data_IF_598207950131
#
_entry.id   IF_598207950131
#
_cell.length_a   1.000
_cell.length_b   1.000
_cell.length_c   1.000
_cell.angle_alpha   90.00
_cell.angle_beta   90.00
_cell.angle_gamma   90.00
#
_symmetry.space_group_name_H-M   'P 1'
#
loop_
_entity.id
_entity.type
_entity.pdbx_description
1 polymer ?
#
# COMPACT_ATOMS: atom_id res chain seq x y z
N UNK A 1 -56.71 48.14 60.02
CA UNK A 1 -56.86 47.18 59.95
C UNK A 1 -56.91 46.69 58.29
N UNK A 2 -56.82 47.89 57.47
CA UNK A 2 -57.61 47.57 56.10
C UNK A 2 -56.33 47.69 55.73
N UNK A 3 -55.02 48.05 55.90
CA UNK A 3 -53.78 48.02 55.02
C UNK A 3 -53.34 46.33 55.05
N UNK A 4 -53.37 46.14 56.16
CA UNK A 4 -52.46 44.87 56.12
C UNK A 4 -53.04 43.68 55.48
N UNK A 5 -54.86 43.86 55.57
CA UNK A 5 -55.43 42.93 54.52
C UNK A 5 -54.97 43.20 53.11
N UNK A 6 -54.75 44.21 52.84
CA UNK A 6 -54.06 44.48 51.30
C UNK A 6 -52.56 44.01 50.59
N UNK A 7 -51.84 43.99 51.82
CA UNK A 7 -50.30 43.59 51.69
C UNK A 7 -50.51 41.46 51.35
N UNK A 8 -51.48 41.39 52.55
CA UNK A 8 -51.36 39.57 52.13
C UNK A 8 -52.01 39.21 50.73
N UNK A 9 -53.03 40.12 50.84
CA UNK A 9 -53.96 39.73 49.13
C UNK A 9 -53.02 39.94 48.05
N UNK A 10 -51.81 41.04 47.71
CA UNK A 10 -50.95 41.01 46.83
C UNK A 10 -49.74 40.18 47.45
N UNK A 11 -48.86 39.61 48.38
CA UNK A 11 -48.48 38.92 48.48
C UNK A 11 -48.40 37.18 47.71
N UNK A 12 -50.37 36.81 48.01
CA UNK A 12 -50.73 35.84 47.47
C UNK A 12 -50.85 35.84 45.73
N UNK A 13 -51.31 37.23 45.22
CA UNK A 13 -51.10 37.67 43.89
C UNK A 13 -49.54 37.67 43.69
N UNK A 14 -48.87 37.52 44.22
CA UNK A 14 -48.06 38.17 43.43
C UNK A 14 -47.23 36.64 43.13
N UNK A 15 -47.32 35.87 44.16
CA UNK A 15 -47.41 34.60 44.87
C UNK A 15 -47.72 33.58 43.32
N UNK A 16 -48.65 33.87 43.26
CA UNK A 16 -49.47 32.72 42.38
C UNK A 16 -48.72 33.48 40.76
N UNK A 17 -48.67 34.79 40.49
CA UNK A 17 -47.75 35.12 39.62
C UNK A 17 -46.93 34.21 39.11
N UNK A 18 -45.82 34.34 40.36
CA UNK A 18 -44.31 33.96 40.31
C UNK A 18 -44.66 32.53 40.07
N UNK A 19 -45.85 31.71 40.52
CA UNK A 19 -46.17 29.93 40.50
C UNK A 19 -46.70 29.69 38.94
N UNK A 20 -46.93 31.22 38.21
CA UNK A 20 -47.97 31.04 36.98
C UNK A 20 -46.42 31.59 35.67
N UNK A 21 -45.70 32.28 36.36
CA UNK A 21 -44.73 32.27 35.23
C UNK A 21 -43.49 31.25 35.39
N UNK A 22 -42.99 30.09 36.55
CA UNK A 22 -42.80 29.48 36.92
C UNK A 22 -43.41 27.84 35.81
N UNK A 23 -44.83 27.95 35.77
CA UNK A 23 -45.50 26.79 35.31
C UNK A 23 -45.22 27.08 33.74
N UNK A 24 -45.63 28.50 33.23
CA UNK A 24 -45.33 29.01 31.85
C UNK A 24 -43.84 28.54 31.34
N UNK A 25 -42.99 28.40 32.17
CA UNK A 25 -41.42 28.59 31.83
C UNK A 25 -41.61 26.98 31.74
N UNK A 26 -42.12 26.04 32.61
CA UNK A 26 -41.43 24.46 32.16
C UNK A 26 -42.80 23.88 31.32
N UNK A 27 -44.08 24.55 31.08
CA UNK A 27 -44.37 23.69 29.95
C UNK A 27 -44.75 24.98 28.51
N UNK A 28 -44.45 24.31 27.43
CA UNK A 28 -43.76 25.08 26.37
C UNK A 28 -45.11 24.80 25.31
N UNK A 29 -46.25 25.62 26.49
CA UNK A 29 -47.39 25.83 25.59
C UNK A 29 -47.12 26.29 24.10
N UNK A 30 -46.75 27.03 23.49
CA UNK A 30 -45.99 27.11 22.21
C UNK A 30 -45.68 26.21 21.31
N UNK A 31 -45.21 25.17 22.05
CA UNK A 31 -44.70 23.93 20.96
C UNK A 31 -45.82 23.53 20.82
N UNK A 32 -46.80 23.14 22.26
CA UNK A 32 -47.92 22.29 21.94
C UNK A 32 -48.81 22.83 20.67
N UNK A 33 -48.85 24.14 20.81
CA UNK A 33 -50.04 24.58 19.94
C UNK A 33 -49.17 24.78 18.13
N UNK A 34 -47.96 24.46 18.19
CA UNK A 34 -47.39 24.37 16.66
C UNK A 34 -47.54 22.77 16.65
N UNK A 35 -47.81 21.56 17.54
CA UNK A 35 -47.82 20.89 17.06
C UNK A 35 -49.31 20.27 16.69
N UNK A 36 -50.33 20.84 17.38
CA UNK A 36 -51.41 21.09 17.49
C UNK A 36 -52.06 21.29 15.71
N UNK A 37 -51.35 22.34 15.66
CA UNK A 37 -51.92 23.02 14.24
C UNK A 37 -51.28 22.24 12.78
N UNK A 38 -50.10 21.02 12.91
CA UNK A 38 -49.83 20.57 12.15
C UNK A 38 -50.22 18.96 12.18
N UNK A 39 -51.43 18.88 13.05
CA UNK A 39 -52.06 17.67 13.59
C UNK A 39 -51.23 16.18 13.65
N UNK A 40 -50.36 16.82 15.09
CA UNK A 40 -49.32 16.55 15.36
C UNK A 40 -49.86 16.16 16.97
N UNK A 41 -50.67 14.96 17.10
CA UNK A 41 -51.10 14.86 18.62
C UNK A 41 -50.23 14.60 19.91
N UNK A 42 -49.82 15.70 20.94
CA UNK A 42 -48.75 15.59 21.75
C UNK A 42 -49.87 15.86 22.73
N UNK A 43 -49.45 15.60 24.45
CA UNK A 43 -50.51 16.16 25.52
C UNK A 43 -49.35 17.04 26.13
N UNK A 44 -49.90 17.91 26.49
CA UNK A 44 -49.25 18.84 27.50
C UNK A 44 -48.37 18.12 29.13
N UNK A 45 -48.90 17.12 29.34
CA UNK A 45 -48.31 15.99 30.67
C UNK A 45 -47.17 15.75 29.90
N UNK A 46 -46.89 15.05 28.42
CA UNK A 46 -45.69 14.56 27.72
C UNK A 46 -44.42 15.11 27.39
N UNK A 47 -44.86 16.35 27.41
CA UNK A 47 -43.40 17.37 26.85
C UNK A 47 -43.26 17.83 28.53
N UNK A 48 -43.72 17.89 29.02
CA UNK A 48 -43.56 18.13 30.43
C UNK A 48 -42.53 16.90 30.77
N UNK A 49 -43.16 15.70 30.67
CA UNK A 49 -42.63 14.65 31.05
C UNK A 49 -40.85 14.09 30.25
N UNK A 50 -40.95 14.75 29.00
CA UNK A 50 -39.94 14.36 28.46
C UNK A 50 -38.71 15.82 28.88
N UNK A 51 -39.00 16.78 29.58
CA UNK A 51 -37.77 17.17 29.90
C UNK A 51 -37.41 16.93 31.74
N UNK A 52 -38.18 15.92 31.85
CA UNK A 52 -37.48 15.38 33.19
C UNK A 52 -36.71 14.19 32.79
N UNK A 53 -37.04 13.54 31.44
CA UNK A 53 -36.27 12.80 31.38
C UNK A 53 -35.36 13.02 30.22
N UNK A 54 -34.55 14.44 30.43
CA UNK A 54 -33.61 15.47 30.07
C UNK A 54 -33.62 15.15 28.20
N UNK A 55 -34.86 14.93 27.67
CA UNK A 55 -35.14 15.23 26.27
C UNK A 55 -35.59 16.81 25.68
N UNK A 56 -34.78 17.07 24.92
CA UNK A 56 -35.54 18.65 24.45
C UNK A 56 -36.90 18.31 23.93
N UNK A 57 -37.82 18.84 24.61
CA UNK A 57 -39.02 18.87 23.59
C UNK A 57 -39.33 19.75 22.37
N UNK A 58 -38.53 20.67 21.94
CA UNK A 58 -37.85 21.16 20.89
C UNK A 58 -37.80 20.41 19.78
N UNK A 59 -36.67 19.74 19.69
CA UNK A 59 -36.03 18.83 18.86
C UNK A 59 -37.11 17.63 18.13
N UNK A 60 -37.68 16.68 20.01
CA UNK A 60 -38.74 15.99 18.90
C UNK A 60 -40.09 16.64 18.30
N UNK A 61 -40.53 17.28 18.78
CA UNK A 61 -42.15 18.26 18.43
C UNK A 61 -41.20 18.58 16.69
N UNK A 62 -40.54 19.05 16.49
CA UNK A 62 -40.33 19.74 15.32
C UNK A 62 -39.98 18.86 14.27
N UNK A 63 -39.38 17.72 14.33
CA UNK A 63 -38.96 16.46 13.61
C UNK A 63 -40.56 15.90 13.83
N UNK A 64 -41.05 15.67 14.56
CA UNK A 64 -42.47 15.02 14.40
C UNK A 64 -43.48 15.57 13.22
N UNK A 65 -43.50 17.24 13.36
CA UNK A 65 -43.81 17.84 12.90
C UNK A 65 -43.36 18.20 10.83
N UNK A 66 -42.14 17.69 10.64
CA UNK A 66 -41.61 17.55 9.54
C UNK A 66 -41.90 16.09 9.17
N UNK A 67 -41.86 15.05 9.64
CA UNK A 67 -42.36 13.73 9.68
C UNK A 67 -43.69 13.54 9.03
N UNK A 68 -44.73 14.15 10.02
CA UNK A 68 -45.91 13.80 9.77
C UNK A 68 -46.34 14.82 8.16
N UNK A 69 -45.47 15.85 8.07
CA UNK A 69 -45.68 16.48 6.64
C UNK A 69 -44.96 16.01 5.47
N UNK A 70 -44.07 15.25 5.90
CA UNK A 70 -43.93 14.11 4.63
C UNK A 70 -44.36 12.93 4.39
N UNK A 71 -45.98 13.10 5.39
CA UNK A 71 -46.78 11.66 5.23
C UNK A 71 -46.30 10.09 5.96
N UNK A 72 -45.15 10.44 6.74
CA UNK A 72 -44.54 9.45 7.08
C UNK A 72 -44.99 9.19 8.77
N UNK A 73 -45.01 8.25 9.46
CA UNK A 73 -45.83 7.54 10.97
C UNK A 73 -44.50 8.05 11.56
N UNK A 74 -44.43 8.46 11.98
CA UNK A 74 -42.95 8.55 13.53
C UNK A 74 -43.95 8.37 15.07
N UNK A 75 -43.24 7.04 15.62
CA UNK A 75 -43.45 7.16 16.36
C UNK A 75 -42.89 7.84 17.89
N UNK A 76 -43.20 8.87 18.53
CA UNK A 76 -42.53 9.93 19.49
C UNK A 76 -41.78 9.25 20.32
N UNK A 77 -42.28 7.72 20.84
CA UNK A 77 -41.75 6.68 22.04
C UNK A 77 -40.29 6.51 21.05
N UNK A 78 -40.01 6.40 19.76
CA UNK A 78 -38.78 5.75 19.21
C UNK A 78 -37.75 7.08 18.91
N UNK A 79 -38.19 8.26 18.84
CA UNK A 79 -37.46 9.60 18.62
C UNK A 79 -36.84 9.76 19.95
N UNK A 80 -37.52 9.29 21.25
CA UNK A 80 -36.85 10.17 22.75
C UNK A 80 -35.89 8.59 22.68
N UNK A 81 -36.27 7.60 22.73
CA UNK A 81 -35.15 6.68 22.40
C UNK A 81 -34.09 6.94 21.63
N UNK A 82 -34.59 7.10 20.51
CA UNK A 82 -33.40 7.45 19.85
C UNK A 82 -32.07 8.46 20.18
N UNK A 83 -32.68 9.96 20.70
CA UNK A 83 -32.27 10.63 21.09
C UNK A 83 -31.12 10.31 22.54
N UNK A 84 -32.21 10.10 23.83
CA UNK A 84 -31.32 9.49 24.60
C UNK A 84 -30.58 8.19 24.32
N UNK A 85 -30.10 7.24 23.22
CA UNK A 85 -29.44 6.87 22.58
C UNK A 85 -27.60 7.75 22.10
N UNK A 86 -28.04 8.76 22.19
CA UNK A 86 -27.37 9.50 21.87
C UNK A 86 -26.96 10.20 20.26
N UNK A 87 -28.48 9.85 19.91
CA UNK A 87 -28.66 10.38 18.02
C UNK A 87 -29.34 11.17 18.17
N UNK A 88 -28.97 11.94 16.59
CA UNK A 88 -29.05 12.92 15.81
C UNK A 88 -30.58 13.39 15.44
N UNK A 89 -31.67 13.38 16.31
CA UNK A 89 -32.89 12.80 15.59
C UNK A 89 -33.54 13.63 14.17
N UNK A 90 -33.23 15.16 14.28
CA UNK A 90 -32.85 15.97 13.72
C UNK A 90 -32.78 15.52 12.17
N UNK A 91 -31.23 15.52 11.63
CA UNK A 91 -30.49 14.63 10.84
C UNK A 91 -31.11 13.35 10.42
N UNK A 92 -32.02 12.13 10.94
CA UNK A 92 -32.80 11.16 10.71
C UNK A 92 -33.83 11.52 10.01
N UNK A 93 -34.61 12.00 10.73
CA UNK A 93 -35.96 12.35 10.24
C UNK A 93 -35.73 13.58 8.73
N UNK A 94 -34.95 13.97 8.66
CA UNK A 94 -34.52 14.90 7.74
C UNK A 94 -34.19 14.42 6.64
N UNK A 95 -33.53 12.83 6.69
CA UNK A 95 -33.20 11.92 5.99
C UNK A 95 -33.85 11.20 5.53
N UNK A 96 -34.69 10.58 6.65
CA UNK A 96 -36.41 9.51 6.14
C UNK A 96 -37.20 10.85 5.05
N UNK A 97 -37.57 11.98 5.44
CA UNK A 97 -37.62 12.56 4.67
C UNK A 97 -37.53 12.92 3.09
N UNK A 98 -36.25 13.06 3.13
CA UNK A 98 -35.75 12.91 1.86
C UNK A 98 -35.48 11.59 1.46
N UNK A 99 -35.78 10.47 1.56
CA UNK A 99 -35.62 9.04 1.11
C UNK A 99 -37.24 8.98 0.83
N UNK A 100 -38.31 9.34 1.43
CA UNK A 100 -39.63 8.96 0.94
C UNK A 100 -39.82 10.10 -0.15
N UNK A 101 -39.36 11.28 -0.44
CA UNK A 101 -39.62 12.21 -1.65
C UNK A 101 -38.59 11.02 -3.04
N UNK A 102 -37.75 10.73 -2.55
CA UNK A 102 -36.91 10.09 -3.69
C UNK A 102 -37.59 8.80 -3.76
N UNK A 103 -38.34 7.97 -3.39
CA UNK A 103 -39.07 6.39 -3.10
C UNK A 103 -38.33 5.46 -3.22
N UNK A 104 -37.22 6.03 -2.24
CA UNK A 104 -36.01 4.71 -1.41
C UNK A 104 -36.82 4.24 -0.12
N UNK A 105 -37.05 3.16 -0.02
CA UNK A 105 -36.95 2.37 1.36
C UNK A 105 -36.15 2.45 2.02
N UNK A 106 -36.38 3.40 3.47
CA UNK A 106 -35.69 3.67 4.13
C UNK A 106 -36.50 3.59 5.71
N UNK A 107 -36.57 2.72 6.62
CA UNK A 107 -37.15 2.56 7.82
C UNK A 107 -36.47 3.19 8.70
N UNK A 108 -37.29 3.43 10.10
CA UNK A 108 -36.71 4.37 11.20
C UNK A 108 -35.76 3.53 11.36
N UNK A 109 -35.64 2.39 12.43
CA UNK A 109 -34.90 1.72 12.86
C UNK A 109 -33.69 1.78 11.97
N UNK A 110 -33.26 1.75 10.26
CA UNK A 110 -32.53 1.46 9.83
C UNK A 110 -31.88 2.88 9.98
N UNK A 111 -32.31 3.79 9.91
CA UNK A 111 -31.87 5.18 9.68
C UNK A 111 -31.18 5.87 10.96
N UNK A 112 -32.10 5.23 12.13
CA UNK A 112 -31.50 5.27 13.48
C UNK A 112 -30.07 4.42 13.86
N UNK A 113 -29.73 2.93 13.05
CA UNK A 113 -28.60 1.97 13.43
C UNK A 113 -27.66 2.55 12.25
N UNK A 114 -27.86 3.62 11.27
CA UNK A 114 -26.73 4.20 10.47
C UNK A 114 -25.84 5.48 11.37
N UNK A 115 -27.39 6.26 12.35
CA UNK A 115 -26.93 7.27 13.05
C UNK A 115 -25.66 7.18 14.13
N UNK A 116 -26.04 5.89 14.98
CA UNK A 116 -25.51 5.33 15.99
C UNK A 116 -24.54 4.57 15.69
N UNK A 117 -24.18 4.14 14.21
CA UNK A 117 -22.71 3.48 13.53
C UNK A 117 -21.91 5.42 13.40
N UNK A 118 -22.57 6.19 13.38
CA UNK A 118 -21.62 7.35 13.45
C UNK A 118 -21.57 7.90 11.99
N UNK A 119 -22.51 7.00 11.44
CA UNK A 119 -22.42 7.93 9.45
C UNK A 119 -23.28 8.19 9.47
N UNK A 120 -23.48 9.60 8.71
CA UNK A 120 -24.22 10.18 8.19
C UNK A 120 -25.43 10.27 7.13
N UNK A 121 -26.28 9.78 8.16
CA UNK A 121 -28.00 8.98 7.22
C UNK A 121 -28.27 9.73 6.49
N UNK A 122 -28.09 11.30 5.82
CA UNK A 122 -28.49 12.82 4.82
C UNK A 122 -28.04 12.54 4.04
N UNK A 123 -26.28 12.60 4.15
CA UNK A 123 -25.60 12.08 2.61
C UNK A 123 -25.62 10.73 2.40
N UNK A 124 -25.57 9.77 3.00
CA UNK A 124 -25.69 8.25 2.29
C UNK A 124 -27.36 8.55 1.38
N UNK A 125 -28.35 9.37 2.09
CA UNK A 125 -29.50 9.44 0.88
C UNK A 125 -28.96 9.69 -0.20
N UNK A 126 -28.72 11.28 0.02
CA UNK A 126 -28.39 11.87 -1.40
C UNK A 126 -27.33 11.23 -2.33
N UNK A 127 -26.63 10.79 -1.36
CA UNK A 127 -25.57 9.76 -2.51
C UNK A 127 -26.21 8.86 -3.44
N UNK A 128 -27.35 7.91 -2.36
CA UNK A 128 -28.22 7.13 -3.17
C UNK A 128 -28.78 8.04 -4.05
N UNK A 129 -29.38 9.01 -4.41
CA UNK A 129 -30.42 9.99 -5.28
C UNK A 129 -29.60 10.45 -6.32
N UNK A 130 -28.12 11.27 -5.96
CA UNK A 130 -27.35 11.28 -7.09
C UNK A 130 -25.97 11.08 -6.74
N UNK A 131 -25.68 9.78 -7.40
CA UNK A 131 -24.37 9.22 -7.31
C UNK A 131 -22.99 10.51 -7.37
N UNK A 132 -21.96 10.09 -6.66
CA UNK A 132 -20.95 10.96 -7.04
C UNK A 132 -19.46 10.01 -7.33
N UNK A 133 -19.04 11.04 -8.20
CA UNK A 133 -17.44 10.43 -8.86
C UNK A 133 -16.26 10.40 -7.68
N UNK A 134 -15.56 9.63 -7.57
CA UNK A 134 -14.26 8.98 -6.99
C UNK A 134 -13.13 9.19 -7.57
N UNK A 135 -12.28 9.59 -7.92
CA UNK A 135 -11.11 9.34 -8.51
C UNK A 135 -10.46 8.19 -7.80
N UNK A 136 -9.96 7.06 -8.47
CA UNK A 136 -8.91 6.13 -7.92
C UNK A 136 -7.33 6.63 -7.80
N UNK A 137 -6.63 6.47 -6.97
CA UNK A 137 -5.31 6.87 -6.67
C UNK A 137 -4.42 6.17 -8.39
N UNK A 138 -3.61 6.78 -8.69
CA UNK A 138 -3.26 6.74 -9.51
C UNK A 138 -2.23 4.67 -9.92
N UNK A 139 -2.82 4.04 -10.38
CA UNK A 139 -2.45 2.61 -10.15
C UNK A 139 -1.54 2.00 -11.43
N UNK A 140 -0.18 1.75 -11.17
CA UNK A 140 0.99 1.24 -11.47
C UNK A 140 0.58 -0.44 -11.72
N UNK A 141 0.68 -1.06 -12.88
CA UNK A 141 0.73 -2.03 -13.59
C UNK A 141 1.64 -2.34 -14.45
N UNK A 142 2.01 -3.72 -15.18
CA UNK A 142 2.91 -4.07 -15.57
C UNK A 142 1.86 -5.08 -16.34
N UNK A 143 2.42 -5.08 -18.10
CA UNK A 143 1.61 -6.17 -19.05
C UNK A 143 2.36 -7.08 -19.43
N UNK A 144 1.87 -8.29 -20.03
CA UNK A 144 2.93 -9.30 -20.47
C UNK A 144 4.11 -8.83 -21.48
N UNK A 145 3.95 -8.11 -22.11
CA UNK A 145 5.22 -7.37 -22.93
C UNK A 145 6.26 -6.99 -21.93
N UNK A 146 5.76 -6.36 -20.45
CA UNK A 146 7.14 -5.91 -19.78
C UNK A 146 6.97 -4.57 -19.82
N UNK A 147 5.87 -3.90 -20.40
CA UNK A 147 5.69 -2.50 -20.28
C UNK A 147 4.80 -1.77 -19.10
N UNK A 148 5.32 -0.97 -18.15
CA UNK A 148 4.72 -0.47 -17.52
C UNK A 148 3.23 0.32 -17.90
N UNK A 149 2.18 0.15 -17.42
CA UNK A 149 0.95 1.39 -17.51
C UNK A 149 0.54 2.27 -16.16
N UNK A 150 0.42 3.36 -16.27
CA UNK A 150 -0.25 4.28 -14.54
C UNK A 150 -1.62 4.28 -15.19
N UNK A 151 -2.51 4.04 -14.35
CA UNK A 151 -3.89 4.00 -14.97
C UNK A 151 -4.63 4.74 -14.18
N UNK A 152 -5.39 5.56 -13.93
CA UNK A 152 -6.46 6.44 -13.10
C UNK A 152 -7.87 5.95 -13.76
N UNK A 153 -8.71 5.77 -12.46
CA UNK A 153 -10.37 5.55 -12.92
C UNK A 153 -10.82 6.62 -12.23
N UNK A 154 -12.31 6.44 -12.92
CA UNK A 154 -13.53 7.33 -12.31
C UNK A 154 -14.31 6.22 -11.80
N UNK A 155 -14.92 6.42 -10.87
CA UNK A 155 -15.84 5.16 -9.92
C UNK A 155 -17.05 6.28 -9.41
N UNK A 156 -18.02 6.02 -10.22
CA UNK A 156 -19.43 6.46 -10.09
C UNK A 156 -19.82 5.48 -9.16
N UNK A 157 -19.91 5.95 -7.59
CA UNK A 157 -20.49 4.96 -6.84
C UNK A 157 -21.65 5.67 -6.29
N UNK A 158 -22.57 4.67 -6.37
CA UNK A 158 -23.98 4.93 -5.46
C UNK A 158 -24.03 4.57 -4.21
N UNK A 159 -24.72 5.35 -2.70
CA UNK A 159 -24.77 4.27 -1.45
C UNK A 159 -25.79 3.39 -1.67
N UNK A 160 -25.77 1.90 -0.71
CA UNK A 160 -26.57 0.72 -1.00
C UNK A 160 -27.32 0.96 0.79
N UNK A 161 -28.18 1.35 0.64
CA UNK A 161 -28.77 2.16 2.54
C UNK A 161 -29.14 0.78 2.56
N UNK A 162 -29.28 -0.63 2.59
CA UNK A 162 -29.17 -1.71 3.20
C UNK A 162 -28.15 -2.37 3.73
N UNK A 163 -26.73 -1.95 3.18
CA UNK A 163 -25.80 -2.60 3.63
C UNK A 163 -24.88 -1.74 4.30
N UNK A 164 -25.07 -0.28 4.37
CA UNK A 164 -24.51 1.08 4.87
C UNK A 164 -23.96 0.62 6.28
N UNK A 165 -24.78 -0.04 7.04
CA UNK A 165 -24.04 -0.17 8.54
C UNK A 165 -23.51 -1.82 8.68
N UNK A 166 -22.27 -1.82 8.69
CA UNK A 166 -21.32 -2.81 9.02
C UNK A 166 -20.95 -3.24 7.06
N UNK A 167 -21.31 -2.40 6.13
CA UNK A 167 -20.73 -2.43 4.89
C UNK A 167 -19.33 -2.21 4.92
N UNK A 168 -18.56 -2.23 4.26
CA UNK A 168 -16.60 -1.93 3.21
C UNK A 168 -17.17 -0.45 3.18
N UNK A 169 -16.05 0.17 3.70
CA UNK A 169 -16.27 1.72 2.86
C UNK A 169 -15.97 2.39 1.46
N UNK A 170 -15.42 3.39 1.26
CA UNK A 170 -15.39 3.64 -0.42
C UNK A 170 -13.76 3.51 -0.23
N UNK A 171 -12.96 3.57 0.44
CA UNK A 171 -11.87 2.73 0.38
C UNK A 171 -11.36 1.48 0.08
N UNK A 172 -12.16 0.69 0.71
CA UNK A 172 -12.28 -0.24 0.07
C UNK A 172 -12.64 -0.52 -1.56
N UNK A 173 -13.39 -0.32 -1.74
CA UNK A 173 -14.06 -0.21 -3.10
C UNK A 173 -13.00 0.09 -4.05
N UNK A 174 -12.73 1.64 -3.70
CA UNK A 174 -11.02 1.60 -4.76
C UNK A 174 -10.34 0.96 -4.45
N UNK A 175 -9.43 0.28 -3.48
CA UNK A 175 -8.72 -0.72 -3.58
C UNK A 175 -9.08 -2.05 -4.07
N UNK A 176 -10.12 -2.56 -4.02
CA UNK A 176 -10.70 -3.25 -5.13
C UNK A 176 -10.63 -2.96 -6.55
N UNK A 177 -11.36 -2.13 -6.74
CA UNK A 177 -11.00 -1.66 -8.08
C UNK A 177 -9.81 -1.32 -8.77
N UNK A 178 -8.89 -0.58 -7.77
CA UNK A 178 -7.62 -0.70 -7.87
C UNK A 178 -6.85 -2.28 -8.51
N UNK A 179 -6.69 -3.39 -7.74
CA UNK A 179 -6.37 -4.75 -7.67
C UNK A 179 -7.34 -5.25 -8.80
N UNK A 180 -8.59 -4.93 -9.18
CA UNK A 180 -9.35 -5.09 -10.43
C UNK A 180 -8.48 -4.64 -11.89
N UNK A 181 -8.04 -3.79 -11.62
CA UNK A 181 -7.33 -2.54 -13.08
C UNK A 181 -6.01 -3.21 -13.14
N UNK A 182 -5.29 -3.70 -12.01
CA UNK A 182 -3.85 -4.10 -12.22
C UNK A 182 -3.74 -5.78 -12.69
N UNK A 183 -5.08 -6.44 -12.33
CA UNK A 183 -5.12 -7.61 -12.94
C UNK A 183 -5.60 -8.02 -14.10
N UNK A 184 -5.97 -6.86 -14.67
CA UNK A 184 -6.75 -6.25 -15.77
C UNK A 184 -5.29 -6.32 -16.85
N UNK A 185 -4.83 -5.44 -16.31
CA UNK A 185 -3.86 -4.69 -17.14
C UNK A 185 -2.33 -5.90 -17.42
N UNK A 186 -2.07 -6.72 -16.60
CA UNK A 186 -1.06 -7.72 -16.17
C UNK A 186 -1.98 -9.21 -16.77
N UNK A 187 -2.74 -9.36 -16.80
CA UNK A 187 -3.51 -10.15 -17.58
C UNK A 187 -3.44 -10.00 -19.13
N UNK A 188 -3.11 -8.43 -19.66
CA UNK A 188 -3.12 -8.13 -21.55
C UNK A 188 -2.00 -8.59 -22.06
N UNK A 189 -1.95 -9.03 -23.32
CA UNK A 189 -0.80 -9.66 -24.06
C UNK A 189 0.19 -8.55 -24.66
N UNK A 190 -0.41 -7.23 -24.99
CA UNK A 190 0.69 -6.45 -24.63
C UNK A 190 -0.07 -4.81 -24.53
N UNK A 191 0.77 -3.79 -24.06
CA UNK A 191 0.30 -2.60 -23.51
C UNK A 191 -0.87 -1.87 -24.87
N UNK A 192 0.01 -2.22 -26.13
CA UNK A 192 -0.77 -1.65 -27.46
C UNK A 192 -2.46 -1.98 -27.02
N UNK A 193 -2.91 -3.41 -26.57
CA UNK A 193 -4.14 -4.04 -26.45
C UNK A 193 -4.92 -3.24 -25.71
N UNK A 194 -4.12 -2.92 -24.83
CA UNK A 194 -4.93 -1.80 -23.87
C UNK A 194 -4.99 -0.94 -23.95
N UNK A 195 -4.20 0.09 -25.20
CA UNK A 195 -4.38 1.24 -24.98
C UNK A 195 -5.54 1.34 -26.21
N UNK A 196 -5.45 0.48 -27.22
CA UNK A 196 -6.35 0.19 -28.12
C UNK A 196 -8.03 0.24 -27.65
N UNK A 197 -8.53 0.11 -26.73
CA UNK A 197 -9.68 -0.49 -25.97
C UNK A 197 -9.36 -0.56 -24.11
N UNK A 198 -9.37 0.80 -23.84
CA UNK A 198 -9.39 0.94 -22.52
C UNK A 198 -10.70 0.67 -21.40
N UNK A 199 -11.72 1.01 -22.24
CA UNK A 199 -13.06 0.38 -21.86
C UNK A 199 -13.04 -1.16 -21.56
N UNK A 200 -11.95 -2.32 -22.07
CA UNK A 200 -12.12 -3.79 -21.75
C UNK A 200 -11.42 -3.59 -19.95
N UNK A 201 -10.61 -3.00 -19.37
CA UNK A 201 -10.69 -3.08 -17.82
C UNK A 201 -11.67 -2.96 -17.38
N UNK A 202 -12.58 -1.98 -17.64
CA UNK A 202 -14.18 -1.64 -16.94
C UNK A 202 -15.10 -2.53 -16.59
N UNK A 203 -15.03 -3.43 -17.96
CA UNK A 203 -16.25 -3.94 -18.28
C UNK A 203 -15.39 -5.59 -17.54
N UNK A 204 -14.10 -6.03 -17.19
CA UNK A 204 -13.39 -6.79 -16.74
C UNK A 204 -13.35 -7.09 -15.22
N UNK A 205 -12.93 -5.70 -14.77
CA UNK A 205 -13.27 -5.26 -13.60
C UNK A 205 -14.73 -5.06 -12.82
N UNK A 206 -15.94 -4.64 -13.13
CA UNK A 206 -17.13 -4.83 -12.97
C UNK A 206 -17.83 -6.05 -13.31
N UNK A 207 -17.06 -6.97 -14.11
CA UNK A 207 -18.12 -8.31 -14.30
C UNK A 207 -17.17 -9.42 -12.72
N UNK A 208 -16.33 -8.69 -12.12
CA UNK A 208 -16.09 -9.80 -10.87
C UNK A 208 -16.56 -9.49 -9.50
N UNK A 209 -17.95 -8.52 -9.28
CA UNK A 209 -18.42 -8.10 -8.20
C UNK A 209 -17.97 -7.21 -7.00
N UNK A 210 -17.07 -6.25 -7.49
CA UNK A 210 -16.44 -5.87 -6.43
C UNK A 210 -17.37 -4.97 -4.86
N UNK A 211 -18.24 -4.95 -5.39
CA UNK A 211 -19.43 -4.10 -4.92
C UNK A 211 -20.26 -4.92 -3.35
N UNK A 212 -19.45 -6.31 -3.69
CA UNK A 212 -20.07 -7.80 -2.80
C UNK A 212 -19.77 -6.96 -1.31
N UNK A 213 -20.41 -7.08 -0.36
CA UNK A 213 -20.36 -6.41 1.01
C UNK A 213 -19.83 -5.25 1.59
N UNK A 214 -20.14 -4.32 0.49
CA UNK A 214 -19.44 -2.78 0.71
C UNK A 214 -20.79 -1.81 0.78
N UNK A 215 -20.73 -0.99 1.36
CA UNK A 215 -21.66 0.18 1.56
C UNK A 215 -22.21 0.69 0.30
N UNK A 216 -21.45 0.70 -0.67
CA UNK A 216 -21.52 1.22 -1.84
C UNK A 216 -21.43 0.49 -2.62
N UNK A 217 -22.30 0.68 -3.99
CA UNK A 217 -23.02 -0.48 -4.98
C UNK A 217 -22.14 0.95 -6.26
N UNK A 218 -21.08 0.46 -7.39
CA UNK A 218 -20.64 0.54 -8.21
C UNK A 218 -21.68 0.62 -9.76
N UNK A 219 -21.54 2.14 -10.18
CA UNK A 219 -22.49 2.12 -11.36
C UNK A 219 -21.59 2.06 -12.39
N UNK A 220 -20.37 2.52 -12.50
CA UNK A 220 -19.30 2.36 -14.04
C UNK A 220 -18.47 2.94 -12.78
N UNK A 221 -17.40 2.69 -13.84
CA UNK A 221 -15.77 2.66 -13.94
C UNK A 221 -15.42 3.24 -14.77
N UNK A 222 -14.49 4.43 -15.14
CA UNK A 222 -14.61 4.65 -16.18
C UNK A 222 -12.73 4.76 -16.33
N UNK A 223 -12.29 4.77 -17.37
CA UNK A 223 -10.84 5.27 -17.33
C UNK A 223 -10.42 6.77 -17.82
N UNK A 224 -9.65 7.17 -16.86
CA UNK A 224 -9.98 8.85 -16.71
C UNK A 224 -8.65 8.99 -17.65
N UNK A 225 -7.26 8.31 -17.38
CA UNK A 225 -5.86 8.48 -18.47
C UNK A 225 -4.98 6.78 -18.08
N UNK A 226 -3.97 6.71 -18.82
CA UNK A 226 -3.20 6.07 -19.27
C UNK A 226 -2.31 6.35 -19.96
N UNK A 227 -0.99 6.57 -18.70
CA UNK A 227 0.30 6.73 -19.66
C UNK A 227 1.10 5.82 -19.14
N UNK A 228 1.87 5.61 -20.25
CA UNK A 228 2.98 4.69 -20.66
C UNK A 228 3.95 5.14 -19.52
N UNK A 229 4.64 4.05 -18.74
CA UNK A 229 5.58 4.40 -18.06
C UNK A 229 6.77 3.81 -18.39
N UNK A 230 8.17 2.97 -17.43
CA UNK A 230 9.18 2.76 -17.88
C UNK A 230 8.99 0.87 -18.72
N UNK A 231 9.75 0.80 -19.37
CA UNK A 231 10.14 -0.55 -20.00
C UNK A 231 10.91 -1.61 -18.81
N UNK A 232 10.42 -2.32 -17.92
CA UNK A 232 10.54 -3.12 -16.95
C UNK A 232 11.28 -4.24 -17.80
N UNK A 233 10.57 -5.19 -18.32
CA UNK A 233 11.25 -5.87 -19.16
C UNK A 233 12.75 -5.49 -19.95
N UNK A 234 12.67 -4.43 -20.82
CA UNK A 234 14.16 -4.12 -20.82
C UNK A 234 15.25 -3.48 -19.86
N UNK A 235 14.62 -3.01 -18.90
CA UNK A 235 15.43 -2.86 -17.40
C UNK A 235 16.03 -4.17 -17.14
N UNK A 236 15.01 -5.55 -16.66
CA UNK A 236 15.23 -6.61 -15.80
C UNK A 236 16.71 -6.64 -17.52
N UNK A 237 16.23 -6.98 -18.55
CA UNK A 237 17.22 -7.86 -19.24
C UNK A 237 18.59 -6.95 -19.30
N UNK A 238 18.47 -5.63 -19.41
CA UNK A 238 19.85 -4.70 -18.63
C UNK A 238 20.37 -5.29 -18.08
N UNK A 239 20.10 -5.60 -16.83
CA UNK A 239 20.40 -5.63 -15.36
C UNK A 239 20.85 -7.57 -15.28
N UNK A 240 20.28 -8.54 -15.78
CA UNK A 240 20.51 -9.25 -16.17
C UNK A 240 21.93 -9.75 -16.65
N UNK A 241 21.72 -9.18 -18.30
CA UNK A 241 22.89 -9.13 -19.12
C UNK A 241 24.48 -8.58 -18.09
N UNK A 242 23.96 -7.61 -17.78
CA UNK A 242 25.33 -7.14 -16.37
C UNK A 242 25.78 -7.73 -15.37
N UNK A 243 24.53 -8.38 -15.08
CA UNK A 243 25.00 -9.53 -13.69
C UNK A 243 25.83 -10.36 -14.66
N UNK A 244 25.28 -11.09 -15.26
CA UNK A 244 26.01 -11.90 -16.50
C UNK A 244 27.36 -11.63 -17.00
N UNK A 245 27.57 -10.21 -17.45
CA UNK A 245 29.03 -9.52 -17.87
C UNK A 245 30.16 -9.76 -16.42
N UNK A 246 29.06 -9.34 -15.64
CA UNK A 246 30.17 -9.58 -14.27
C UNK A 246 30.26 -10.54 -13.54
N UNK A 247 30.10 -11.70 -13.87
CA UNK A 247 30.12 -13.36 -13.79
C UNK A 247 31.11 -13.89 -14.18
N UNK A 248 31.07 -13.14 -15.95
CA UNK A 248 32.24 -14.08 -16.69
C UNK A 248 33.64 -13.16 -16.64
N UNK A 249 33.46 -11.93 -16.30
CA UNK A 249 34.51 -10.64 -15.69
C UNK A 249 35.25 -11.98 -14.41
N UNK A 250 34.56 -11.79 -13.75
CA UNK A 250 34.83 -12.79 -12.21
C UNK A 250 35.90 -14.35 -12.60
N UNK A 251 34.71 -14.51 -13.54
CA UNK A 251 35.77 -15.97 -13.91
C UNK A 251 36.63 -15.53 -14.61
N UNK A 252 36.88 -14.86 -15.57
CA UNK A 252 38.04 -14.57 -16.36
C UNK A 252 39.77 -13.97 -15.71
N UNK A 253 39.00 -13.26 -14.56
CA UNK A 253 40.22 -12.88 -13.81
C UNK A 253 40.63 -13.76 -12.85
N UNK A 254 39.51 -15.09 -12.17
CA UNK A 254 39.92 -15.82 -11.40
C UNK A 254 40.65 -17.10 -12.09
N UNK A 255 40.54 -17.36 -13.44
CA UNK A 255 41.38 -18.47 -14.75
C UNK A 255 42.61 -17.61 -14.43
N UNK A 256 43.16 -16.03 -14.90
CA UNK A 256 44.04 -15.49 -15.15
C UNK A 256 45.01 -15.52 -13.78
N UNK A 257 44.32 -14.94 -12.29
CA UNK A 257 44.90 -15.67 -11.24
C UNK A 257 45.44 -16.76 -11.70
N UNK A 258 44.88 -17.56 -11.34
CA UNK A 258 45.29 -19.13 -11.70
C UNK A 258 46.14 -19.55 -12.67
N UNK A 259 46.22 -19.05 -13.58
CA UNK A 259 47.69 -19.17 -14.85
C UNK A 259 49.20 -18.60 -13.79
N UNK A 260 48.54 -17.48 -13.94
CA UNK A 260 49.92 -16.63 -12.82
C UNK A 260 50.47 -17.40 -12.01
N UNK A 261 49.03 -18.50 -10.98
CA UNK A 261 49.67 -19.29 -9.69
C UNK A 261 50.57 -20.10 -10.54
N UNK A 262 50.00 -20.54 -11.35
CA UNK A 262 50.28 -22.26 -11.89
C UNK A 262 52.05 -21.74 -12.76
N UNK A 263 52.14 -20.40 -13.15
CA UNK A 263 53.49 -20.12 -14.14
C UNK A 263 54.46 -19.32 -12.77
N UNK A 264 54.09 -18.75 -11.70
CA UNK A 264 55.06 -19.32 -10.59
C UNK A 264 55.56 -20.25 -9.37
N UNK A 265 54.55 -21.62 -9.51
CA UNK A 265 54.67 -22.45 -9.16
C UNK A 265 55.84 -23.35 -10.01
N UNK A 266 55.50 -23.14 -11.11
CA UNK A 266 56.27 -24.42 -12.56
C UNK A 266 57.71 -23.32 -12.58
N UNK A 267 57.94 -21.78 -12.48
CA UNK A 267 59.05 -21.51 -11.99
C UNK A 267 59.88 -21.41 -10.54
N UNK A 268 59.12 -21.69 -9.36
CA UNK A 268 59.83 -22.81 -8.01
C UNK A 268 60.43 -24.23 -8.37
N UNK A 269 59.14 -24.81 -9.18
CA UNK A 269 59.92 -25.98 -9.59
C UNK A 269 61.21 -26.08 -10.36
N UNK A 270 61.04 -24.99 -11.04
CA UNK A 270 62.43 -25.07 -12.12
C UNK A 270 63.32 -24.47 -11.41
N UNK A 271 63.38 -23.65 -10.40
CA UNK A 271 64.29 -23.51 -9.54
C UNK A 271 64.69 -24.48 -8.15
N UNK A 272 63.78 -25.32 -7.73
CA UNK A 272 64.17 -26.51 -7.21
C UNK A 272 64.70 -27.43 -7.72
N UNK A 273 64.12 -27.84 -9.16
CA UNK A 273 64.77 -28.83 -9.79
C UNK A 273 66.47 -28.10 -9.94
N UNK A 274 66.71 -27.02 -10.23
CA UNK A 274 68.41 -26.55 -10.89
C UNK A 274 68.75 -26.60 -9.27
N UNK A 275 68.56 -26.48 -8.28
CA UNK A 275 69.49 -26.55 -6.88
C UNK A 275 69.84 -28.01 -6.50
N UNK A 276 68.55 -29.13 -6.98
CA UNK A 276 68.81 -30.49 -6.66
C UNK A 276 69.89 -30.82 -8.12
N UNK A 277 69.92 -29.94 -9.12
CA UNK A 277 71.47 -30.34 -9.81
C UNK A 277 72.47 -29.75 -9.46
N UNK A 278 73.01 -28.73 -9.15
CA UNK A 278 73.42 -27.99 -8.39
C UNK A 278 74.05 -28.87 -6.96
N UNK A 279 73.17 -29.62 -6.08
CA UNK A 279 73.28 -29.85 -5.21
C UNK A 279 74.60 -31.36 -5.79
N UNK A 280 73.79 -32.04 -6.68
CA UNK A 280 74.46 -33.07 -7.51
C UNK A 280 75.84 -33.14 -7.66
N UNK A 281 75.78 -31.93 -8.72
CA UNK A 281 77.17 -30.72 -9.28
C UNK A 281 78.07 -30.74 -8.24
N UNK A 282 78.12 -30.22 -7.04
CA UNK A 282 78.62 -30.35 -5.11
C UNK A 282 79.05 -31.47 -5.50
N UNK A 283 78.74 -32.38 -5.38
CA UNK A 283 79.08 -33.92 -5.10
C UNK A 283 80.13 -34.40 -5.69
N UNK A 284 80.18 -34.06 -6.90
CA UNK A 284 82.04 -34.00 -8.34
C UNK A 284 83.07 -33.94 -7.46
N UNK A 285 83.41 -32.77 -6.82
CA UNK A 285 84.44 -31.98 -6.38
C UNK A 285 84.64 -32.89 -5.05
N UNK A 286 83.43 -33.07 -4.00
CA UNK A 286 83.88 -33.59 -2.94
C UNK A 286 84.26 -35.44 -3.47
N UNK A 287 83.41 -35.60 -4.22
CA UNK A 287 84.14 -37.21 -4.51
C UNK A 287 85.79 -37.32 -4.73
N UNK A 288 86.23 -36.09 -6.11
CA UNK A 288 87.02 -35.72 -6.32
C UNK A 288 88.13 -35.44 -5.38
N UNK A 289 88.04 -34.68 -4.41
CA UNK A 289 88.97 -34.61 -3.66
C UNK A 289 88.84 -36.10 -2.44
N UNK A 290 87.56 -36.58 -2.01
CA UNK A 290 88.13 -38.24 -1.36
C UNK A 290 88.89 -38.96 -2.34
N UNK A 291 88.58 -39.15 -3.26
CA UNK A 291 89.49 -40.22 -4.19
C UNK A 291 90.91 -39.33 -4.08
N UNK A 292 91.43 -38.04 -3.91
CA UNK A 292 92.76 -37.27 -3.88
C UNK A 292 93.22 -38.04 -2.50
N UNK A 293 92.27 -38.12 -1.66
CA UNK A 293 92.41 -38.52 -0.04
C UNK A 293 92.93 -40.12 0.18
N UNK A 294 92.16 -41.02 -0.84
CA UNK A 294 92.18 -42.35 -0.45
C UNK A 294 93.30 -42.92 -1.67
N UNK A 295 93.96 -41.94 -2.51
CA UNK A 295 95.32 -42.51 -3.17
C UNK A 295 94.59 -42.39 -4.64
N UNK A 296 93.80 -42.90 -5.12
CA UNK A 296 92.58 -43.33 -6.51
C UNK A 296 93.16 -42.18 -7.45
N UNK A 297 93.24 -41.19 -6.89
CA UNK A 297 93.72 -39.92 -8.39
C UNK A 297 95.07 -39.36 -8.22
N UNK A 298 95.86 -39.40 -9.42
CA UNK A 298 96.92 -38.48 -8.99
C UNK A 298 97.23 -37.36 -9.72
N UNK A 299 98.16 -36.05 -9.36
CA UNK A 299 97.97 -35.02 -9.76
C UNK A 299 98.18 -34.69 -10.93
N UNK A 300 99.02 -35.49 -11.80
CA UNK A 300 99.25 -35.74 -12.99
C UNK A 300 97.88 -36.21 -13.62
N UNK A 301 97.31 -36.74 -13.46
CA UNK A 301 95.73 -37.52 -14.00
C UNK A 301 94.86 -36.20 -13.96
N UNK A 302 94.95 -35.35 -12.74
CA UNK A 302 93.96 -34.14 -12.12
C UNK A 302 94.34 -33.25 -13.66
N UNK A 303 95.68 -33.05 -14.21
CA UNK A 303 95.87 -31.90 -14.76
C UNK A 303 95.54 -32.15 -16.18
N UNK A 304 95.33 -33.35 -16.52
CA UNK A 304 94.92 -34.11 -17.95
C UNK A 304 93.03 -33.42 -17.76
N UNK A 305 92.60 -34.14 -16.70
CA UNK A 305 91.27 -34.12 -16.36
C UNK A 305 90.85 -32.57 -16.70
N UNK A 306 91.67 -30.90 -16.34
CA UNK A 306 91.38 -29.92 -16.46
C UNK A 306 92.09 -29.20 -17.69
N UNK A 307 93.12 -29.98 -18.57
CA UNK A 307 93.50 -29.81 -19.92
C UNK A 307 92.21 -30.40 -20.80
N UNK A 308 91.87 -31.36 -20.87
CA UNK A 308 90.65 -31.50 -21.23
C UNK A 308 89.29 -31.05 -21.52
N UNK A 309 89.28 -30.98 -20.28
CA UNK A 309 87.85 -29.65 -20.14
C UNK A 309 88.32 -27.92 -20.96
N UNK A 310 89.63 -27.39 -20.30
CA UNK A 310 89.54 -26.66 -20.82
C UNK A 310 89.73 -26.64 -22.48
N UNK A 311 90.26 -27.68 -23.40
CA UNK A 311 89.88 -27.89 -24.60
C UNK A 311 88.20 -28.15 -24.92
N UNK A 312 87.84 -28.53 -24.32
CA UNK A 312 86.12 -28.32 -24.54
C UNK A 312 85.52 -27.61 -24.12
N UNK A 313 85.62 -26.61 -23.21
CA UNK A 313 85.16 -25.01 -23.12
C UNK A 313 85.96 -24.37 -23.88
N UNK A 314 86.63 -24.75 -24.87
CA UNK A 314 87.24 -23.71 -25.45
C UNK A 314 86.77 -24.08 -27.15
N UNK A 315 86.12 -25.46 -27.44
CA UNK A 315 85.25 -25.52 -28.37
C UNK A 315 83.86 -25.58 -28.79
N UNK A 316 83.00 -25.33 -27.20
CA UNK A 316 82.01 -24.74 -26.95
C UNK A 316 81.67 -23.34 -27.16
N UNK A 317 82.75 -22.58 -27.19
CA UNK A 317 82.27 -21.34 -26.88
C UNK A 317 82.67 -21.19 -28.72
N UNK A 318 83.19 -21.54 -29.26
CA UNK A 318 83.70 -21.16 -30.83
C UNK A 318 82.28 -21.79 -31.46
N UNK A 319 82.04 -23.18 -30.86
CA UNK A 319 80.58 -23.07 -31.40
C UNK A 319 79.39 -22.60 -30.64
N UNK A 320 79.12 -21.86 -30.08
CA UNK A 320 78.37 -20.92 -29.81
C UNK A 320 78.60 -19.30 -30.31
N UNK A 321 79.64 -19.11 -31.02
CA UNK A 321 79.84 -18.05 -31.46
C UNK A 321 79.32 -18.31 -33.30
N UNK A 322 79.79 -19.59 -34.02
CA UNK A 322 79.17 -19.91 -34.95
C UNK A 322 77.51 -20.02 -34.95
N UNK A 323 76.84 -20.36 -34.08
CA UNK A 323 75.71 -20.05 -33.83
C UNK A 323 75.18 -19.07 -34.31
N UNK A 324 75.10 -17.93 -33.43
CA UNK A 324 74.80 -17.08 -32.77
C UNK A 324 74.93 -15.69 -34.46
N UNK A 325 76.19 -16.06 -35.08
CA UNK A 325 76.69 -15.72 -36.77
C UNK A 325 75.46 -16.15 -38.01
N UNK A 326 74.94 -17.31 -36.92
CA UNK A 326 73.69 -18.55 -38.09
C UNK A 326 71.73 -17.54 -38.15
N UNK A 327 72.17 -16.80 -36.80
CA UNK A 327 70.84 -16.25 -36.15
C UNK A 327 70.45 -14.57 -36.16
N UNK A 328 71.97 -14.33 -37.49
CA UNK A 328 71.68 -12.66 -37.97
C UNK A 328 71.46 -13.28 -39.24
#
# INVERSE_FOLDING_TARGET
>A
MEQIQGLGVFGLIIGIFILMVILLYYVPVGLWFSALVSDVRISLIQLFLMRFRKVPPSVIVRAMIEGTKAGLVLNRDELEAHYLAGGHVEKVVHALVSAQKANIELSFKMATAIDLAGRDVFQAVQMSVNPKVIDTPPVAAVAKDGIQLICKARVTVRANIKQLVGGAGEETVLARVGEGIVSSIGSSHTHKAVLENPDSISKVVLGKGLDAGTAFEILSIDIADIDIGKNIGAGLQMDQAEADKNIAQAKAEERRAMAVALEQEMKAKAQEARAKVIDAEAQIPMAIAEAFRSGNLGIMDYMKYKNIMADTSMRESISAEEQNKKKK
#
